data_IF_912047789388
#
_entry.id   IF_912047789388
#
_cell.length_a   1.000
_cell.length_b   1.000
_cell.length_c   1.000
_cell.angle_alpha   90.00
_cell.angle_beta   90.00
_cell.angle_gamma   90.00
#
_symmetry.space_group_name_H-M   'P 1'
#
loop_
_entity.id
_entity.type
_entity.pdbx_description
1 polymer ?
#
# COMPACT_ATOMS: atom_id res chain seq x y z
N UNK A 1 32.76 15.66 -1.96
CA UNK A 1 31.67 15.53 -1.39
C UNK A 1 31.77 13.92 -2.33
N UNK A 2 32.57 12.92 -1.25
CA UNK A 2 32.30 11.89 -1.11
C UNK A 2 30.70 10.92 -0.89
N UNK A 3 30.01 10.72 -2.10
CA UNK A 3 28.84 10.37 -1.27
C UNK A 3 28.76 8.76 -0.81
N UNK A 4 29.17 8.62 0.73
CA UNK A 4 28.79 6.92 1.05
C UNK A 4 27.92 6.58 0.36
N UNK A 5 28.21 5.06 -0.39
CA UNK A 5 27.23 4.00 -0.43
C UNK A 5 26.31 3.73 0.40
N UNK A 6 24.75 3.69 -0.39
CA UNK A 6 23.84 3.25 0.57
C UNK A 6 23.46 1.35 1.08
N UNK A 7 24.01 1.47 2.32
CA UNK A 7 23.57 0.20 2.72
C UNK A 7 22.48 -1.08 2.58
N UNK A 8 21.66 0.04 3.45
CA UNK A 8 20.47 -0.61 3.53
C UNK A 8 19.57 0.66 2.74
N UNK A 9 17.76 0.11 2.13
CA UNK A 9 17.01 0.40 2.28
C UNK A 9 15.55 0.24 2.96
N UNK A 10 15.23 1.14 3.46
CA UNK A 10 14.29 1.26 4.56
C UNK A 10 12.83 1.81 4.00
N UNK A 11 12.04 1.14 3.30
CA UNK A 11 10.40 2.04 2.74
C UNK A 11 9.68 2.17 4.03
N UNK A 12 8.84 2.98 4.18
CA UNK A 12 7.60 3.24 5.30
C UNK A 12 6.21 3.41 4.19
N UNK A 13 5.09 2.48 4.80
CA UNK A 13 4.43 2.57 3.82
C UNK A 13 3.06 3.59 5.17
N UNK A 14 1.93 3.66 4.58
CA UNK A 14 0.92 5.09 5.67
C UNK A 14 -0.38 4.08 5.98
N UNK A 15 0.00 2.35 5.75
CA UNK A 15 -1.16 1.17 5.99
C UNK A 15 -1.59 0.81 4.71
N UNK A 16 -2.05 -0.06 4.72
CA UNK A 16 -3.24 -1.03 3.83
C UNK A 16 -4.18 -0.65 4.44
N UNK A 17 -5.16 -0.08 3.13
CA UNK A 17 -6.63 -0.57 3.94
C UNK A 17 -7.40 -2.15 3.59
N UNK A 18 -8.40 -2.27 4.00
CA UNK A 18 -8.86 -3.85 3.63
C UNK A 18 -9.19 -3.62 2.62
N UNK A 19 -9.42 -5.15 2.18
CA UNK A 19 -9.56 -5.18 0.79
C UNK A 19 -11.09 -5.38 0.17
N UNK A 20 -11.74 -4.70 -0.46
CA UNK A 20 -12.80 -4.97 -0.44
C UNK A 20 -13.10 -5.79 -1.99
N UNK A 21 -14.20 -6.30 -1.46
CA UNK A 21 -15.00 -6.99 -2.67
C UNK A 21 -15.86 -6.02 -3.45
N UNK A 22 -15.39 -5.58 -4.67
CA UNK A 22 -16.05 -4.99 -5.88
C UNK A 22 -17.16 -6.43 -6.64
N UNK A 23 -18.19 -6.06 -6.58
CA UNK A 23 -19.29 -6.82 -7.29
C UNK A 23 -18.91 -6.55 -9.00
N UNK A 24 -18.76 -8.00 -9.64
CA UNK A 24 -18.43 -8.21 -10.94
C UNK A 24 -18.74 -6.82 -11.78
N UNK A 25 -17.42 -6.13 -12.31
CA UNK A 25 -18.20 -5.03 -13.53
C UNK A 25 -18.16 -5.99 -14.77
N UNK A 26 -19.45 -6.02 -15.12
CA UNK A 26 -19.84 -7.12 -16.36
C UNK A 26 -19.59 -5.94 -17.85
N UNK A 27 -18.65 -5.70 -18.29
CA UNK A 27 -18.38 -4.86 -19.47
C UNK A 27 -19.12 -5.38 -20.33
N UNK A 28 -20.63 -5.09 -20.56
CA UNK A 28 -21.82 -5.70 -22.10
C UNK A 28 -21.60 -4.28 -22.73
N UNK A 29 -21.39 -5.15 -24.09
CA UNK A 29 -22.02 -4.11 -25.24
C UNK A 29 -23.04 -3.66 -24.91
N UNK A 30 -24.09 -2.57 -24.99
CA UNK A 30 -25.35 -2.75 -24.40
C UNK A 30 -26.49 -2.99 -25.70
N UNK A 31 -27.17 -3.62 -25.58
CA UNK A 31 -27.70 -3.62 -26.83
C UNK A 31 -29.74 -3.20 -26.31
N UNK A 32 -29.53 -2.90 -24.70
CA UNK A 32 -31.35 -2.04 -24.19
C UNK A 32 -30.56 -1.13 -23.63
N UNK A 33 -32.20 -0.26 -23.23
CA UNK A 33 -31.60 0.91 -22.01
C UNK A 33 -31.37 0.44 -20.98
N UNK A 34 -31.92 -0.98 -20.50
CA UNK A 34 -31.77 -0.75 -18.69
C UNK A 34 -30.12 -1.49 -18.62
N UNK A 35 -29.56 -1.82 -19.89
CA UNK A 35 -27.91 -2.09 -19.43
C UNK A 35 -27.02 -0.48 -19.51
N UNK A 36 -27.57 0.85 -19.81
CA UNK A 36 -27.38 1.79 -19.87
C UNK A 36 -26.81 2.20 -18.50
N UNK A 37 -28.17 2.11 -17.49
CA UNK A 37 -27.52 2.23 -15.55
C UNK A 37 -26.67 1.71 -15.91
N UNK A 38 -26.68 0.64 -15.98
CA UNK A 38 -25.35 -0.60 -15.36
C UNK A 38 -24.06 -0.16 -15.97
N UNK A 39 -23.87 0.37 -17.14
CA UNK A 39 -22.82 0.88 -17.88
C UNK A 39 -22.63 1.94 -17.11
N UNK A 40 -23.26 3.10 -16.69
CA UNK A 40 -22.63 4.30 -16.10
C UNK A 40 -22.28 3.67 -14.56
N UNK A 41 -22.86 2.85 -13.73
CA UNK A 41 -22.45 1.86 -12.70
C UNK A 41 -20.58 1.90 -12.51
N UNK A 42 -20.90 0.69 -14.22
CA UNK A 42 -19.43 0.38 -13.92
C UNK A 42 -18.37 1.20 -15.02
N UNK A 43 -18.38 1.85 -15.53
CA UNK A 43 -17.71 3.43 -15.62
C UNK A 43 -17.58 4.18 -14.60
N UNK A 44 -18.25 4.43 -13.54
CA UNK A 44 -17.83 5.24 -12.45
C UNK A 44 -16.69 4.10 -11.65
N UNK A 45 -16.80 2.87 -11.42
CA UNK A 45 -16.46 2.04 -10.72
C UNK A 45 -14.86 1.57 -11.64
N UNK A 46 -15.14 1.80 -12.61
CA UNK A 46 -13.26 1.75 -13.57
C UNK A 46 -12.88 3.16 -13.64
N UNK A 47 -13.13 4.35 -12.87
CA UNK A 47 -12.85 5.43 -12.75
C UNK A 47 -11.92 5.66 -11.27
N UNK A 48 -12.78 4.65 -10.48
CA UNK A 48 -12.14 4.82 -8.94
C UNK A 48 -11.02 3.61 -9.31
N UNK A 49 -11.01 2.60 -10.00
CA UNK A 49 -9.91 1.68 -10.08
C UNK A 49 -9.05 2.27 -10.79
N UNK A 50 -9.13 2.81 -11.83
CA UNK A 50 -7.90 4.02 -12.49
C UNK A 50 -7.09 5.10 -11.60
N UNK A 51 -7.62 5.64 -10.97
CA UNK A 51 -7.63 6.06 -9.40
C UNK A 51 -6.06 5.50 -8.70
N UNK A 52 -7.01 4.47 -7.94
CA UNK A 52 -6.30 3.26 -7.08
C UNK A 52 -5.26 2.87 -7.95
N UNK A 53 -5.18 2.67 -8.94
CA UNK A 53 -3.93 1.78 -9.76
C UNK A 53 -2.82 3.23 -10.13
N UNK A 54 -3.33 4.51 -10.11
CA UNK A 54 -2.48 5.46 -10.62
C UNK A 54 -1.61 5.95 -9.31
N UNK A 55 -2.61 5.84 -7.89
CA UNK A 55 -2.04 6.09 -6.60
C UNK A 55 -1.37 5.24 -5.77
N UNK A 56 -1.39 3.76 -6.31
CA UNK A 56 -0.70 2.53 -5.89
C UNK A 56 0.50 2.46 -5.59
N UNK A 57 0.70 2.89 -4.15
CA UNK A 57 2.06 3.03 -3.66
C UNK A 57 2.43 1.94 -2.55
N UNK A 58 1.81 0.35 -3.10
CA UNK A 58 2.37 -1.00 -3.12
C UNK A 58 2.35 -1.70 -3.88
N UNK A 59 2.56 -3.36 -3.72
CA UNK A 59 2.46 -3.94 -4.73
C UNK A 59 3.85 -3.78 -5.97
N UNK A 60 3.20 -3.47 -7.11
CA UNK A 60 4.43 -3.49 -8.10
C UNK A 60 5.44 -2.39 -7.76
N UNK A 61 5.20 -1.49 -7.75
CA UNK A 61 6.08 -0.88 -7.30
C UNK A 61 7.49 -1.19 -6.44
N UNK A 62 6.45 -1.65 -5.29
CA UNK A 62 7.37 -2.03 -4.35
C UNK A 62 8.00 -3.18 -4.69
N UNK A 63 7.98 -4.14 -5.48
CA UNK A 63 8.51 -5.27 -6.44
C UNK A 63 9.88 -4.88 -7.05
N UNK A 64 9.39 -3.79 -7.97
CA UNK A 64 10.77 -3.23 -9.09
C UNK A 64 11.65 -2.35 -7.61
N UNK A 65 11.12 -1.67 -6.44
CA UNK A 65 11.95 -1.05 -5.70
C UNK A 65 13.32 -2.19 -4.84
N UNK A 66 12.23 -2.88 -4.64
CA UNK A 66 12.73 -4.22 -4.05
C UNK A 66 14.24 -5.15 -5.18
N UNK A 67 13.56 -5.33 -6.52
CA UNK A 67 14.55 -5.53 -6.95
C UNK A 67 15.41 -5.12 -7.78
N UNK A 68 15.44 -3.58 -7.69
CA UNK A 68 16.44 -2.75 -8.31
C UNK A 68 17.98 -2.91 -7.45
N UNK A 69 17.41 -2.85 -5.60
CA UNK A 69 17.87 -3.36 -4.29
C UNK A 69 18.67 -4.15 -4.43
N UNK A 70 18.23 -5.41 -4.73
CA UNK A 70 18.61 -6.54 -4.71
C UNK A 70 19.80 -6.95 -6.12
N UNK A 71 19.69 -6.03 -6.68
CA UNK A 71 20.70 -6.02 -8.10
C UNK A 71 21.74 -5.31 -8.05
N UNK A 72 21.96 -4.16 -6.91
CA UNK A 72 22.76 -3.83 -6.41
C UNK A 72 23.48 -3.99 -5.01
N UNK A 73 23.17 -5.39 -4.83
CA UNK A 73 23.69 -5.68 -3.26
C UNK A 73 23.00 -4.78 -2.28
N UNK A 74 22.25 -3.94 -2.32
CA UNK A 74 21.31 -3.76 -1.15
C UNK A 74 20.03 -4.36 -0.55
N UNK A 75 20.48 -4.21 0.66
CA UNK A 75 18.95 -4.88 1.79
C UNK A 75 17.75 -4.09 1.87
N UNK A 76 16.59 -4.66 1.11
CA UNK A 76 15.40 -3.64 1.10
C UNK A 76 14.21 -4.27 1.94
N UNK A 77 13.90 -3.25 2.55
CA UNK A 77 13.06 -3.82 3.79
C UNK A 77 11.53 -2.72 3.60
N UNK A 78 10.10 -3.40 3.60
CA UNK A 78 9.03 -2.61 3.45
C UNK A 78 8.18 -3.03 4.69
N UNK A 79 7.76 -2.08 5.55
CA UNK A 79 6.77 -1.99 6.68
C UNK A 79 5.54 -1.39 6.36
N UNK A 80 4.55 -1.55 6.35
CA UNK A 80 3.30 -0.83 6.02
C UNK A 80 2.12 -1.78 6.90
N UNK A 81 1.74 -1.53 7.78
CA UNK A 81 0.68 -1.77 8.20
C UNK A 81 -0.65 -2.29 7.90
N UNK A 82 -1.42 -3.35 8.57
CA UNK A 82 -2.89 -3.74 7.40
C UNK A 82 -3.38 -2.98 8.62
N UNK A 83 -4.49 -2.00 7.75
CA UNK A 83 -5.81 -0.75 8.97
C UNK A 83 -6.94 -2.02 8.70
N UNK A 84 -7.68 -1.96 9.56
CA UNK A 84 -8.83 -2.49 9.52
C UNK A 84 -10.03 -1.47 9.20
N UNK A 85 -10.06 -0.49 8.78
CA UNK A 85 -10.81 0.18 8.36
C UNK A 85 -10.13 1.58 6.85
N UNK A 86 -10.66 1.40 5.90
CA UNK A 86 -10.12 2.50 5.14
C UNK A 86 -10.23 4.19 5.95
N UNK A 87 -9.38 4.59 5.80
CA UNK A 87 -9.46 5.81 6.25
C UNK A 87 -8.51 7.17 5.72
N UNK A 88 -9.46 7.92 5.14
CA UNK A 88 -8.99 8.93 4.23
C UNK A 88 -7.47 9.96 4.58
N UNK A 89 -7.25 10.16 3.62
CA UNK A 89 -5.62 11.56 3.90
C UNK A 89 -5.73 12.30 5.10
N UNK A 90 -6.98 13.15 4.87
CA UNK A 90 -7.55 14.02 6.08
C UNK A 90 -8.41 14.16 7.11
N UNK A 91 -8.49 12.42 7.50
CA UNK A 91 -8.91 12.07 9.05
C UNK A 91 -8.64 13.09 10.02
N UNK A 92 -8.99 13.56 10.66
CA UNK A 92 -8.96 14.34 12.08
C UNK A 92 -9.20 13.83 12.71
N UNK A 93 -10.16 12.37 13.56
CA UNK A 93 -10.73 12.05 14.74
C UNK A 93 -9.71 11.16 15.30
N UNK A 94 -9.38 11.93 16.67
CA UNK A 94 -8.29 11.32 17.54
C UNK A 94 -8.27 9.81 17.76
N UNK A 95 -9.65 9.30 17.78
CA UNK A 95 -10.29 8.12 17.58
C UNK A 95 -9.63 6.77 16.59
N UNK A 96 -9.90 6.98 15.42
CA UNK A 96 -9.54 6.66 14.39
C UNK A 96 -7.58 6.98 14.21
N UNK A 97 -7.34 8.11 14.57
CA UNK A 97 -5.65 8.08 14.37
C UNK A 97 -4.94 7.45 15.55
N UNK A 98 -6.01 7.29 16.81
CA UNK A 98 -4.99 5.94 17.89
C UNK A 98 -5.62 4.95 17.34
N UNK A 99 -6.40 4.12 16.69
CA UNK A 99 -6.44 3.20 16.51
C UNK A 99 -5.76 2.45 15.44
N UNK A 100 -5.37 3.38 14.60
CA UNK A 100 -3.73 3.98 13.00
C UNK A 100 -2.60 2.78 13.86
N UNK A 101 -2.48 4.14 14.90
CA UNK A 101 -0.92 3.99 15.96
C UNK A 101 -1.12 2.79 16.44
N UNK A 102 -2.39 2.12 17.04
CA UNK A 102 -2.25 0.97 17.93
C UNK A 102 -1.93 0.20 17.00
N UNK A 103 -2.73 0.20 15.65
CA UNK A 103 -2.22 -1.15 14.51
C UNK A 103 -1.03 -1.01 14.33
N UNK A 104 -0.60 -0.39 13.76
CA UNK A 104 1.11 -0.21 13.40
C UNK A 104 2.10 -0.75 14.86
N UNK A 105 1.62 -0.71 15.91
CA UNK A 105 2.57 -0.20 17.10
C UNK A 105 2.35 -2.13 17.09
N UNK A 106 1.01 -2.87 17.07
CA UNK A 106 0.92 -4.29 17.24
C UNK A 106 1.55 -5.06 15.94
N UNK A 107 1.39 -4.40 14.64
CA UNK A 107 2.50 -4.57 13.53
C UNK A 107 3.68 -4.61 13.80
N UNK A 108 4.36 -4.06 13.95
CA UNK A 108 6.06 -4.02 14.32
C UNK A 108 6.20 -4.80 15.68
N UNK A 109 5.64 -4.63 16.60
CA UNK A 109 5.97 -6.21 17.59
C UNK A 109 5.33 -7.32 17.03
N UNK A 110 4.93 -7.57 15.71
CA UNK A 110 5.04 -9.00 15.44
C UNK A 110 5.58 -8.82 14.33
N UNK A 111 6.40 -7.82 14.13
CA UNK A 111 7.63 -7.63 13.07
C UNK A 111 9.05 -7.28 13.92
N UNK A 112 9.16 -7.57 15.20
CA UNK A 112 10.44 -7.26 15.88
C UNK A 112 11.52 -8.44 15.44
N UNK A 113 11.41 -9.01 15.26
CA UNK A 113 12.63 -9.91 14.70
C UNK A 113 13.31 -9.20 13.28
N UNK A 114 12.97 -8.60 12.61
CA UNK A 114 13.06 -8.07 11.15
C UNK A 114 14.00 -6.59 11.22
N UNK A 115 13.09 -6.20 12.74
CA UNK A 115 13.56 -4.62 13.50
C UNK A 115 14.96 -4.77 14.28
N UNK A 116 15.25 -6.10 14.85
CA UNK A 116 16.42 -6.44 14.95
C UNK A 116 17.70 -6.62 13.84
N UNK A 117 17.25 -7.18 12.65
CA UNK A 117 17.69 -7.45 11.80
C UNK A 117 18.15 -6.23 11.07
N UNK A 118 17.32 -5.26 11.40
CA UNK A 118 18.01 -3.67 10.37
C UNK A 118 18.83 -3.03 11.61
N UNK A 119 18.49 -3.05 12.94
CA UNK A 119 19.09 -2.54 13.60
C UNK A 119 20.80 -3.01 13.99
N UNK A 120 20.78 -4.55 13.95
CA UNK A 120 22.39 -4.88 13.32
C UNK A 120 23.09 -4.53 12.10
N UNK A 121 22.21 -4.20 10.98
CA UNK A 121 22.91 -3.94 10.16
C UNK A 121 22.86 -1.91 9.99
N UNK A 122 22.37 -1.32 10.47
CA UNK A 122 22.85 -0.34 10.82
C UNK A 122 23.67 -0.09 11.85
N UNK A 123 24.12 -0.65 12.87
CA UNK A 123 25.37 -0.82 13.77
C UNK A 123 26.39 -1.17 13.20
N UNK A 124 26.63 -1.94 12.12
CA UNK A 124 28.01 -2.45 11.81
C UNK A 124 28.46 -0.76 10.60
#
# INVERSE_FOLDING_TARGET
NESCPVSVVISLGTGLIPVTQIKEIDVFRPESIWDSAKLVIGISALGTLLVDQATSSDGRVVDRARAWCSMIGVPYFRFNPQLSEDIAMDEKSDEKLCGMLWEAKVYMHAHINVMKEISDILNR
#
